data_IF_918780036493
#
_entry.id   IF_918780036493
#
_cell.length_a   1.000
_cell.length_b   1.000
_cell.length_c   1.000
_cell.angle_alpha   90.00
_cell.angle_beta   90.00
_cell.angle_gamma   90.00
#
_symmetry.space_group_name_H-M   'P 1'
#
loop_
_entity.id
_entity.type
_entity.pdbx_description
1 polymer ?
#
# COMPACT_ATOMS: atom_id res chain seq x y z
N UNK A 1 39.57 27.16 -20.50
CA UNK A 1 39.27 26.26 -19.41
C UNK A 1 38.09 26.16 -18.92
N UNK A 2 36.90 25.90 -19.44
CA UNK A 2 35.65 26.17 -19.45
C UNK A 2 34.51 25.68 -18.12
N UNK A 3 34.50 26.28 -17.21
CA UNK A 3 34.08 26.07 -15.98
C UNK A 3 31.99 25.80 -16.51
N UNK A 4 31.51 24.47 -16.70
CA UNK A 4 30.39 24.06 -16.74
C UNK A 4 29.68 24.42 -15.45
N UNK A 5 28.95 25.61 -15.39
CA UNK A 5 28.53 25.98 -14.35
C UNK A 5 26.81 25.08 -14.57
N UNK A 6 26.78 24.25 -13.88
CA UNK A 6 25.30 23.12 -13.82
C UNK A 6 24.65 23.45 -13.05
N UNK A 7 23.92 24.22 -14.07
CA UNK A 7 22.43 25.14 -13.18
C UNK A 7 21.72 23.93 -12.82
N UNK A 8 21.64 23.30 -11.78
CA UNK A 8 20.72 22.24 -11.30
C UNK A 8 19.46 22.93 -10.71
N UNK A 9 18.22 23.13 -11.31
CA UNK A 9 16.81 23.44 -10.90
C UNK A 9 16.66 23.05 -9.92
N UNK A 10 16.45 24.27 -8.94
CA UNK A 10 16.25 24.56 -7.52
C UNK A 10 15.20 23.18 -7.06
N UNK A 11 14.52 22.64 -7.88
CA UNK A 11 13.54 21.41 -7.93
C UNK A 11 14.35 20.64 -7.17
N UNK A 12 15.38 20.15 -7.73
CA UNK A 12 16.39 19.01 -7.90
C UNK A 12 17.28 18.76 -6.48
N UNK A 13 17.74 20.20 -6.02
CA UNK A 13 18.08 20.50 -4.68
C UNK A 13 17.61 20.20 -3.58
N UNK A 14 16.04 20.71 -3.66
CA UNK A 14 15.13 19.72 -2.64
C UNK A 14 15.07 18.41 -2.00
N UNK A 15 15.23 17.51 -3.48
CA UNK A 15 14.74 16.31 -3.37
C UNK A 15 15.88 15.50 -2.82
N UNK A 16 17.11 15.78 -2.94
CA UNK A 16 18.46 15.41 -2.70
C UNK A 16 18.89 15.61 -1.60
N UNK A 17 18.18 17.17 -0.91
CA UNK A 17 18.22 16.76 1.09
C UNK A 17 17.07 15.77 1.85
N UNK A 18 15.78 14.90 1.10
CA UNK A 18 15.42 14.44 1.48
C UNK A 18 15.53 13.05 1.88
N UNK A 19 16.71 13.04 0.85
CA UNK A 19 17.23 11.38 0.70
C UNK A 19 18.62 11.42 1.73
N UNK A 20 19.68 11.88 1.77
CA UNK A 20 20.66 12.69 2.96
C UNK A 20 20.29 12.94 3.94
N UNK A 21 19.22 13.20 4.28
CA UNK A 21 18.51 13.16 5.66
C UNK A 21 18.03 11.94 5.76
N UNK A 22 17.23 11.18 5.22
CA UNK A 22 17.05 9.88 5.73
C UNK A 22 18.12 8.92 5.61
N UNK A 23 19.38 8.86 5.11
CA UNK A 23 20.19 8.51 5.20
C UNK A 23 20.60 8.19 6.29
N UNK A 24 20.83 9.58 7.07
CA UNK A 24 21.32 9.71 8.09
C UNK A 24 20.80 9.54 9.18
N UNK A 25 19.12 9.61 9.35
CA UNK A 25 18.02 8.77 10.45
C UNK A 25 17.01 8.48 9.63
N UNK A 26 17.02 6.75 9.48
CA UNK A 26 16.25 6.18 9.02
C UNK A 26 14.69 6.06 9.53
N UNK A 27 13.74 6.41 9.12
CA UNK A 27 12.06 6.64 9.88
C UNK A 27 11.66 5.04 9.16
N UNK A 28 10.84 4.66 9.89
CA UNK A 28 9.98 3.45 9.92
C UNK A 28 8.42 3.75 8.53
N UNK A 29 8.32 2.94 7.84
CA UNK A 29 6.98 3.16 7.30
C UNK A 29 6.13 4.15 8.02
N UNK A 30 5.30 4.88 7.62
CA UNK A 30 4.05 5.91 7.97
C UNK A 30 2.96 5.19 7.92
N UNK A 31 1.59 4.71 9.15
CA UNK A 31 0.61 4.18 8.66
C UNK A 31 -0.31 5.38 8.47
N UNK A 32 -1.40 4.96 7.34
CA UNK A 32 -2.21 6.10 7.00
C UNK A 32 -2.98 6.34 8.24
N UNK A 33 -2.86 7.98 8.47
CA UNK A 33 -3.77 8.35 9.47
C UNK A 33 -4.53 9.17 8.87
N UNK A 34 -6.19 9.58 8.35
CA UNK A 34 -6.57 10.80 7.89
C UNK A 34 -6.67 11.92 8.83
N UNK A 35 -6.57 11.79 9.86
CA UNK A 35 -6.29 12.98 10.74
C UNK A 35 -5.01 13.95 10.96
N UNK A 36 -3.65 12.91 10.56
CA UNK A 36 -2.68 13.56 10.66
C UNK A 36 -2.20 14.55 9.25
N UNK A 37 -2.16 16.02 9.66
CA UNK A 37 -1.59 16.80 8.53
C UNK A 37 0.29 16.71 7.91
N UNK A 38 -0.16 16.65 6.69
CA UNK A 38 1.39 16.19 5.69
C UNK A 38 2.07 17.20 6.62
N UNK A 39 3.21 17.15 6.46
CA UNK A 39 4.19 18.05 6.24
C UNK A 39 5.20 18.42 4.77
N UNK A 40 5.75 19.63 4.50
CA UNK A 40 6.77 20.00 3.31
C UNK A 40 8.02 19.09 4.04
N UNK A 41 8.72 18.76 3.05
CA UNK A 41 8.84 18.73 1.33
C UNK A 41 7.88 16.94 1.02
N UNK A 42 6.98 16.63 1.75
CA UNK A 42 6.58 15.45 1.83
C UNK A 42 5.24 15.60 1.02
N UNK A 43 4.39 17.07 1.43
CA UNK A 43 3.49 17.16 0.92
C UNK A 43 3.27 17.75 -1.17
N UNK A 44 4.46 18.28 -1.26
CA UNK A 44 5.07 18.70 -2.92
C UNK A 44 5.82 17.65 -3.18
N UNK A 45 6.56 17.04 -2.53
CA UNK A 45 7.84 16.13 -3.64
C UNK A 45 7.14 14.85 -3.05
N UNK A 46 6.74 14.29 -2.67
CA UNK A 46 6.51 12.66 -2.21
C UNK A 46 6.89 12.00 -3.29
N UNK A 47 6.28 11.77 -4.27
CA UNK A 47 6.24 11.29 -5.67
C UNK A 47 7.76 11.43 -6.27
N UNK A 48 8.32 12.58 -6.38
CA UNK A 48 9.41 12.99 -7.11
C UNK A 48 10.19 12.18 -6.15
N UNK A 49 10.38 12.40 -4.75
CA UNK A 49 11.40 11.52 -4.05
C UNK A 49 11.52 10.30 -4.21
N UNK A 50 10.06 9.97 -4.09
CA UNK A 50 9.81 8.19 -4.22
C UNK A 50 10.98 7.69 -5.70
N UNK A 51 10.45 8.46 -6.90
CA UNK A 51 11.01 8.37 -8.65
C UNK A 51 12.69 8.43 -8.15
N UNK A 52 13.00 9.34 -7.32
CA UNK A 52 14.27 9.94 -7.67
C UNK A 52 14.97 8.20 -6.73
N UNK A 53 14.59 8.10 -5.64
CA UNK A 53 14.79 6.92 -4.94
C UNK A 53 15.24 5.56 -5.64
N UNK A 54 14.36 5.54 -6.91
CA UNK A 54 14.42 4.35 -7.68
C UNK A 54 15.71 4.50 -8.72
N UNK A 55 15.68 5.86 -9.17
CA UNK A 55 16.48 6.06 -10.01
C UNK A 55 18.27 5.71 -9.54
N UNK A 56 18.46 6.15 -8.12
CA UNK A 56 18.94 6.13 -7.46
C UNK A 56 19.81 5.02 -6.68
N UNK A 57 18.71 3.97 -7.10
CA UNK A 57 18.42 2.43 -6.05
C UNK A 57 19.13 2.42 -5.01
N UNK A 58 17.93 3.48 -4.75
CA UNK A 58 17.75 3.66 -2.98
C UNK A 58 17.79 2.29 -2.27
N UNK A 59 17.57 2.19 -1.04
CA UNK A 59 17.25 0.64 0.13
C UNK A 59 15.34 0.42 -0.32
N UNK A 60 15.21 -0.57 -0.25
CA UNK A 60 13.88 -1.23 -0.28
C UNK A 60 13.03 -0.61 0.83
N UNK A 61 13.45 -0.04 2.33
CA UNK A 61 13.02 0.95 3.27
C UNK A 61 13.07 2.38 2.89
N UNK A 62 13.50 2.95 2.00
CA UNK A 62 13.50 4.13 1.64
C UNK A 62 11.89 4.08 0.67
N UNK A 63 12.12 3.10 -0.40
CA UNK A 63 10.49 3.09 -0.81
C UNK A 63 9.66 2.96 -0.33
N UNK A 64 9.94 2.17 0.72
CA UNK A 64 8.24 1.60 1.54
C UNK A 64 7.86 3.00 2.25
N UNK A 65 9.26 3.93 2.55
CA UNK A 65 9.04 5.16 3.65
C UNK A 65 8.42 5.89 2.98
N UNK A 66 9.05 6.46 1.32
CA UNK A 66 8.58 7.40 0.37
C UNK A 66 7.20 6.80 -0.02
N UNK A 67 6.81 5.60 -0.49
CA UNK A 67 5.76 5.29 -0.48
C UNK A 67 4.60 5.51 0.43
N UNK A 68 4.81 5.48 2.18
CA UNK A 68 4.06 5.77 2.91
C UNK A 68 3.32 7.46 2.93
N UNK A 69 4.44 8.52 2.96
CA UNK A 69 4.57 10.09 2.87
C UNK A 69 3.65 10.11 1.64
N UNK A 70 3.77 9.60 0.43
CA UNK A 70 2.95 9.61 -0.71
C UNK A 70 1.33 9.47 -0.33
N UNK A 71 1.23 7.93 0.53
CA UNK A 71 -0.21 7.66 0.65
C UNK A 71 -1.19 8.56 1.61
N UNK A 72 0.02 9.27 2.62
CA UNK A 72 -0.90 10.20 3.67
C UNK A 72 -1.16 11.68 3.49
N UNK A 73 0.11 11.69 2.05
CA UNK A 73 0.12 13.61 1.54
C UNK A 73 -1.10 13.77 -0.08
N UNK A 74 -1.29 12.29 -0.56
CA UNK A 74 -1.53 12.54 -2.15
C UNK A 74 -3.62 13.29 -1.71
N UNK A 75 -4.24 13.44 -0.89
CA UNK A 75 -5.52 13.72 -0.75
C UNK A 75 -5.43 15.79 -0.48
N UNK A 76 -3.76 15.62 -0.36
CA UNK A 76 -3.63 16.89 0.42
C UNK A 76 -3.66 17.70 -1.21
N UNK A 77 -3.13 16.98 -1.65
CA UNK A 77 -2.00 17.84 -3.15
C UNK A 77 -3.42 18.40 -3.66
N UNK A 78 -3.37 19.95 -4.41
CA UNK A 78 -4.15 20.19 -5.21
C UNK A 78 -4.04 19.86 -6.72
N UNK A 79 -3.15 19.06 -7.28
CA UNK A 79 -2.72 18.66 -8.71
C UNK A 79 -2.14 17.51 -8.12
N UNK A 80 -2.38 16.65 -8.46
CA UNK A 80 -1.53 15.30 -8.40
C UNK A 80 -0.50 14.90 -9.54
N UNK A 81 0.09 14.26 -8.87
CA UNK A 81 1.91 14.28 -9.82
C UNK A 81 1.58 12.47 -10.62
N UNK A 82 -0.01 12.67 -11.01
CA UNK A 82 -0.76 10.90 -11.77
C UNK A 82 0.15 10.56 -12.86
N UNK A 83 0.03 12.14 -13.64
CA UNK A 83 0.23 11.69 -15.24
C UNK A 83 2.26 11.53 -15.04
N UNK A 84 2.39 11.84 -14.21
CA UNK A 84 4.62 12.10 -14.25
C UNK A 84 4.86 10.19 -13.79
N UNK A 85 3.97 9.86 -12.98
CA UNK A 85 3.78 8.43 -12.35
C UNK A 85 3.41 7.29 -13.32
N UNK A 86 2.59 7.77 -13.92
CA UNK A 86 2.18 7.12 -15.58
C UNK A 86 3.30 6.97 -16.26
N UNK A 87 4.12 8.18 -15.96
CA UNK A 87 4.95 8.30 -17.52
C UNK A 87 6.55 7.46 -16.62
N UNK A 88 6.68 7.90 -15.72
CA UNK A 88 8.21 7.39 -15.14
C UNK A 88 8.20 5.64 -14.24
N UNK A 89 6.83 5.73 -13.46
CA UNK A 89 6.72 4.44 -12.45
C UNK A 89 6.44 3.77 -13.71
N UNK A 90 6.82 2.93 -14.48
CA UNK A 90 6.69 1.43 -15.62
C UNK A 90 5.75 0.39 -14.56
N UNK A 91 6.58 0.45 -13.50
CA UNK A 91 5.81 -0.74 -12.37
C UNK A 91 6.55 -0.61 -11.07
N UNK A 92 6.06 -0.91 -10.55
CA UNK A 92 5.68 -1.14 -8.46
C UNK A 92 5.30 -0.18 -7.79
N UNK A 93 5.53 -0.41 -6.53
CA UNK A 93 4.01 0.06 -5.82
C UNK A 93 3.64 1.35 -5.84
N UNK A 94 4.23 2.25 -6.09
CA UNK A 94 3.93 3.64 -6.34
C UNK A 94 3.24 3.97 -7.49
N UNK A 95 3.31 3.02 -8.69
CA UNK A 95 2.14 3.02 -9.99
C UNK A 95 1.51 2.11 -9.05
N UNK A 96 0.90 0.99 -8.68
CA UNK A 96 0.10 0.62 -8.56
C UNK A 96 -0.80 1.11 -7.33
N UNK A 97 -0.31 1.54 -6.53
CA UNK A 97 -1.22 2.56 -5.51
C UNK A 97 -1.65 3.82 -6.46
N UNK A 98 -1.14 4.71 -7.21
CA UNK A 98 -1.33 5.81 -8.27
C UNK A 98 -2.15 5.39 -9.38
N UNK A 99 -2.14 4.15 -10.35
CA UNK A 99 -3.77 3.11 -10.77
C UNK A 99 -4.54 3.16 -9.63
N UNK A 100 -5.04 2.39 -8.31
CA UNK A 100 -5.43 2.85 -8.01
C UNK A 100 -6.12 3.67 -7.38
N UNK A 101 -5.46 4.79 -7.10
CA UNK A 101 -6.18 6.13 -6.87
C UNK A 101 -6.86 6.94 -7.78
N UNK A 102 -6.06 7.14 -8.71
CA UNK A 102 -6.93 7.69 -10.28
C UNK A 102 -8.32 6.74 -11.31
N UNK A 103 -8.00 5.54 -10.67
CA UNK A 103 -9.51 4.59 -10.58
C UNK A 103 -10.62 5.00 -10.12
N UNK A 104 -10.17 4.80 -8.47
CA UNK A 104 -10.75 5.48 -7.60
C UNK A 104 -11.74 7.17 -7.46
N UNK A 105 -10.64 7.88 -8.00
CA UNK A 105 -11.23 9.12 -7.92
C UNK A 105 -12.01 9.30 -8.91
N UNK A 106 -11.43 8.96 -10.45
CA UNK A 106 -12.14 9.03 -11.53
C UNK A 106 -13.80 8.21 -11.61
N UNK A 107 -13.71 7.41 -10.86
CA UNK A 107 -15.01 7.03 -10.45
C UNK A 107 -15.73 7.58 -9.50
N UNK A 108 -15.37 8.39 -8.47
CA UNK A 108 -16.03 9.45 -7.77
C UNK A 108 -16.69 10.76 -8.42
N UNK A 109 -15.35 11.49 -9.17
CA UNK A 109 -15.38 12.21 -9.68
C UNK A 109 -17.00 12.23 -11.07
N UNK A 110 -17.16 11.23 -11.35
CA UNK A 110 -18.35 11.02 -12.42
C UNK A 110 -18.11 11.20 -14.26
N UNK A 111 -18.77 11.40 -14.41
CA UNK A 111 -18.70 11.41 -16.20
C UNK A 111 -17.91 12.73 -16.35
N UNK A 112 -17.88 13.88 -15.78
CA UNK A 112 -17.02 15.00 -16.66
C UNK A 112 -15.62 14.87 -16.59
N UNK A 113 -14.71 15.46 -17.86
CA UNK A 113 -13.76 15.36 -17.74
C UNK A 113 -13.26 16.19 -16.50
N UNK A 114 -12.14 15.61 -15.77
CA UNK A 114 -11.07 15.99 -14.51
C UNK A 114 -9.53 15.76 -14.51
N UNK A 115 -8.92 16.05 -13.57
CA UNK A 115 -7.69 15.14 -13.48
C UNK A 115 -7.18 14.02 -14.32
N UNK A 116 -8.17 13.11 -13.96
CA UNK A 116 -8.09 12.04 -14.09
C UNK A 116 -8.37 11.37 -15.33
N UNK A 117 -8.85 11.90 -16.42
CA UNK A 117 -9.35 12.04 -17.53
C UNK A 117 -8.12 11.89 -18.40
N UNK A 118 -8.32 10.59 -18.99
CA UNK A 118 -6.90 10.52 -20.58
C UNK A 118 -5.80 9.79 -19.42
N UNK A 119 -5.76 9.24 -18.22
CA UNK A 119 -4.84 8.61 -17.60
C UNK A 119 -5.25 7.28 -18.18
N UNK A 120 -4.48 6.12 -18.16
CA UNK A 120 -4.46 4.64 -18.92
C UNK A 120 -5.60 3.83 -17.16
N UNK A 121 -5.02 4.69 -15.72
CA UNK A 121 -5.74 4.11 -14.62
C UNK A 121 -7.09 4.10 -14.69
N UNK A 122 -8.00 5.67 -15.30
CA UNK A 122 -9.03 6.01 -15.47
C UNK A 122 -10.10 5.11 -15.80
N UNK A 123 -9.57 4.04 -16.86
CA UNK A 123 -10.35 3.32 -17.32
C UNK A 123 -9.98 1.83 -17.06
N UNK A 124 -9.85 2.16 -16.25
CA UNK A 124 -10.11 0.58 -15.32
C UNK A 124 -10.61 0.42 -13.95
N UNK A 125 -11.65 1.11 -14.35
CA UNK A 125 -13.08 1.47 -13.51
C UNK A 125 -14.18 0.67 -13.65
N UNK A 126 -13.80 -0.37 -14.63
CA UNK A 126 -15.00 -1.46 -15.24
C UNK A 126 -15.78 -2.47 -14.40
N UNK A 127 -15.57 -2.50 -13.13
CA UNK A 127 -16.56 -2.75 -12.11
C UNK A 127 -16.58 -2.50 -10.68
N UNK A 128 -17.70 -2.18 -9.60
CA UNK A 128 -17.77 -1.78 -8.96
C UNK A 128 -17.72 -2.61 -7.81
N UNK A 129 -17.66 -2.36 -6.27
CA UNK A 129 -16.67 -1.50 -5.87
C UNK A 129 -15.41 -1.02 -5.34
N UNK A 130 -15.10 0.38 -6.17
CA UNK A 130 -13.34 0.33 -6.06
C UNK A 130 -13.11 1.46 -4.52
N UNK A 131 -12.54 0.47 -4.01
CA UNK A 131 -12.81 0.99 -2.25
C UNK A 131 -10.91 1.91 -2.43
N UNK A 132 -11.60 3.41 -1.72
CA UNK A 132 -10.37 4.03 -1.40
C UNK A 132 -8.97 3.31 -0.81
N UNK A 133 -8.00 3.30 -1.29
CA UNK A 133 -6.46 2.66 -1.79
C UNK A 133 -6.07 2.95 -0.05
N UNK A 134 -6.20 4.44 0.10
CA UNK A 134 -5.62 4.43 1.71
C UNK A 134 -5.92 3.82 2.89
N UNK A 135 -7.17 2.85 2.77
CA UNK A 135 -7.11 1.70 3.73
C UNK A 135 -6.52 0.36 4.00
N UNK A 136 -5.48 0.40 3.00
CA UNK A 136 -4.40 -1.01 2.75
C UNK A 136 -3.75 -1.15 3.44
N UNK A 137 -2.94 -1.86 4.00
CA UNK A 137 -1.49 -2.35 4.59
C UNK A 137 -0.63 -2.00 3.54
N UNK A 138 0.00 -0.97 3.83
CA UNK A 138 1.13 -0.52 3.05
C UNK A 138 1.86 -2.15 2.20
N UNK A 139 1.66 -3.22 2.72
CA UNK A 139 2.38 -4.29 2.16
C UNK A 139 1.63 -4.85 1.06
N UNK A 140 -0.01 -4.12 0.68
CA UNK A 140 -0.50 -4.62 -0.07
C UNK A 140 -0.02 -4.26 -1.22
N UNK A 141 0.52 -2.52 -1.10
CA UNK A 141 1.56 -2.16 -2.70
C UNK A 141 2.68 -2.87 -2.91
N UNK A 142 3.29 -3.81 -1.66
CA UNK A 142 4.29 -4.90 -2.41
C UNK A 142 3.78 -6.19 -2.52
N UNK A 143 2.77 -6.40 -2.55
CA UNK A 143 2.39 -8.08 -3.01
C UNK A 143 1.75 -7.81 -4.30
N UNK A 144 1.42 -9.04 -4.44
CA UNK A 144 0.55 -9.59 -5.76
C UNK A 144 -0.51 -8.74 -5.68
N UNK A 145 -1.43 -8.57 -4.62
CA UNK A 145 -2.65 -7.83 -4.60
C UNK A 145 -3.14 -6.33 -4.94
N UNK A 146 -1.75 -5.58 -4.98
CA UNK A 146 -1.58 -4.41 -5.17
C UNK A 146 -1.57 -4.44 -6.38
N UNK A 147 -1.51 -5.27 -7.71
CA UNK A 147 -1.65 -5.12 -8.65
C UNK A 147 -3.00 -5.38 -9.39
N UNK A 148 -3.88 -5.96 -8.75
CA UNK A 148 -5.15 -6.00 -9.01
C UNK A 148 -6.23 -5.12 -8.14
N UNK A 149 -6.84 -4.50 -8.84
CA UNK A 149 -8.03 -3.41 -8.05
C UNK A 149 -9.36 -4.38 -7.67
N UNK A 150 -8.62 -5.62 -7.06
CA UNK A 150 -10.21 -6.26 -5.84
C UNK A 150 -10.55 -6.08 -4.93
N UNK A 151 -11.57 -6.08 -4.77
CA UNK A 151 -12.08 -5.18 -3.31
C UNK A 151 -11.56 -6.03 -2.18
N UNK A 152 -11.21 -6.70 -1.57
CA UNK A 152 -10.89 -7.71 -0.76
C UNK A 152 -9.43 -8.64 -0.86
N UNK A 153 -8.63 -8.52 -0.28
CA UNK A 153 -7.35 -9.16 -0.48
C UNK A 153 -7.05 -8.97 1.25
N UNK A 154 -5.61 -10.18 1.71
CA UNK A 154 -5.39 -10.26 2.80
C UNK A 154 -4.53 -9.12 3.52
N UNK A 155 -4.53 -8.04 2.65
CA UNK A 155 -4.10 -6.50 3.13
C UNK A 155 -5.54 -6.12 3.70
N UNK A 156 -6.45 -6.44 3.18
CA UNK A 156 -7.63 -5.23 3.72
C UNK A 156 -8.13 -5.33 5.00
N UNK A 157 -7.94 -4.30 5.63
CA UNK A 157 -7.93 -4.18 7.02
C UNK A 157 -9.72 -5.06 7.44
N UNK A 158 -10.26 -4.83 6.82
CA UNK A 158 -11.35 -5.48 7.35
C UNK A 158 -11.47 -6.73 7.48
N UNK A 159 -10.99 -7.71 6.59
CA UNK A 159 -10.42 -8.87 6.45
C UNK A 159 -9.62 -9.26 7.39
N UNK A 160 -8.66 -8.68 8.38
CA UNK A 160 -7.82 -8.39 9.25
C UNK A 160 -8.59 -9.07 10.04
N UNK A 161 -9.31 -7.92 10.80
CA UNK A 161 -10.41 -7.28 11.91
C UNK A 161 -11.12 -8.95 11.87
N UNK A 162 -11.93 -9.12 10.84
CA UNK A 162 -12.88 -10.36 10.73
C UNK A 162 -12.05 -11.89 10.83
N UNK A 163 -10.61 -12.09 10.63
CA UNK A 163 -10.38 -13.36 10.93
C UNK A 163 -9.36 -12.83 12.81
N UNK A 164 -8.71 -12.23 12.96
CA UNK A 164 -8.60 -11.70 14.23
C UNK A 164 -10.00 -12.12 15.22
N UNK A 165 -11.11 -11.66 14.97
CA UNK A 165 -12.04 -11.78 15.57
C UNK A 165 -12.29 -13.33 15.53
N UNK A 166 -12.41 -13.99 14.49
CA UNK A 166 -12.48 -15.28 14.39
C UNK A 166 -11.62 -16.04 15.20
N UNK A 167 -10.45 -16.07 14.93
CA UNK A 167 -9.26 -16.23 15.43
C UNK A 167 -9.52 -16.19 17.56
N UNK A 168 -10.53 -15.30 17.73
CA UNK A 168 -10.19 -15.01 18.99
C UNK A 168 -11.86 -15.88 19.69
N UNK A 169 -12.59 -16.05 18.56
CA UNK A 169 -13.53 -17.37 19.25
C UNK A 169 -13.05 -18.81 19.78
N UNK A 170 -13.87 -19.44 20.87
CA UNK A 170 -13.40 -20.70 21.52
C UNK A 170 -13.55 -21.88 20.47
N UNK A 171 -12.91 -22.33 20.18
CA UNK A 171 -12.67 -23.39 19.12
C UNK A 171 -13.77 -24.44 19.63
N UNK A 172 -15.05 -24.65 19.43
CA UNK A 172 -16.05 -25.59 19.47
C UNK A 172 -15.68 -26.64 20.23
N UNK A 173 -16.11 -26.66 21.49
CA UNK A 173 -15.75 -27.98 22.32
C UNK A 173 -16.20 -29.17 21.67
N UNK A 174 -15.22 -30.08 20.76
CA UNK A 174 -15.66 -31.04 20.15
C UNK A 174 -16.83 -31.64 20.83
N UNK A 175 -17.68 -32.20 20.31
CA UNK A 175 -19.06 -33.53 20.64
C UNK A 175 -18.06 -34.05 21.64
N UNK A 176 -19.40 -34.58 22.75
CA UNK A 176 -19.22 -35.20 23.86
C UNK A 176 -18.64 -36.73 23.27
N UNK A 177 -19.13 -37.11 22.10
CA UNK A 177 -19.00 -38.47 21.26
C UNK A 177 -17.60 -38.55 21.41
N UNK A 178 -16.34 -37.74 21.34
CA UNK A 178 -15.07 -37.48 20.82
C UNK A 178 -14.55 -37.88 22.06
N UNK A 179 -15.01 -37.94 23.50
CA UNK A 179 -14.39 -38.69 24.29
C UNK A 179 -14.58 -40.04 24.53
N UNK A 180 -15.96 -40.54 24.36
CA UNK A 180 -16.39 -41.91 24.14
C UNK A 180 -15.52 -42.78 23.42
N UNK A 181 -15.48 -42.19 22.28
CA UNK A 181 -14.37 -42.67 20.77
C UNK A 181 -13.28 -43.15 21.72
N UNK A 182 -12.69 -42.24 22.31
CA UNK A 182 -11.11 -42.69 22.45
C UNK A 182 -10.63 -43.08 24.44
N UNK A 183 -12.07 -43.32 25.32
CA UNK A 183 -12.09 -44.13 26.02
C UNK A 183 -12.49 -45.85 25.49
N UNK A 184 -12.97 -45.76 24.41
CA UNK A 184 -13.59 -46.84 24.20
C UNK A 184 -12.08 -47.63 23.05
N UNK A 185 -11.26 -46.86 22.44
CA UNK A 185 -10.76 -46.74 22.21
C UNK A 185 -9.36 -47.47 23.27
N UNK A 186 -8.83 -47.40 24.15
CA UNK A 186 -8.10 -47.38 25.27
C UNK A 186 -8.57 -48.72 25.78
N UNK A 187 -10.08 -48.83 26.17
CA UNK A 187 -10.27 -50.28 26.45
C UNK A 187 -9.98 -51.25 26.11
N UNK A 188 -10.39 -51.17 24.16
CA UNK A 188 -9.95 -52.55 23.40
C UNK A 188 -8.32 -52.37 23.29
N UNK A 189 -7.53 -51.53 24.16
CA UNK A 189 -5.92 -51.90 23.98
C UNK A 189 -5.87 -52.52 24.65
N UNK A 190 -6.74 -52.82 26.13
CA UNK A 190 -6.10 -53.05 27.33
C UNK A 190 -6.74 -54.44 27.67
N UNK A 191 -7.90 -54.80 26.98
CA UNK A 191 -8.36 -56.69 26.90
C UNK A 191 -7.57 -57.55 26.41
N UNK A 192 -7.07 -58.82 27.16
CA UNK A 192 -6.19 -59.64 26.91
C UNK A 192 -6.54 -60.38 25.94
N UNK A 193 -6.59 -60.45 24.72
CA UNK A 193 -6.81 -61.24 23.43
C UNK A 193 -7.10 -63.11 24.32
N UNK A 194 -8.53 -63.36 24.37
CA UNK A 194 -8.65 -64.55 24.42
C UNK A 194 -8.33 -65.37 23.48
#
# INVERSE_FOLDING_TARGET
MSEGNSNIPDNERSDQTVEVQWISNPLPPIVYDPDLLPQEPWLSNAATTWLLGKKLRCSEDFDRYALSQFIQSCAFMLFGPWNTIELEASRGSLRQFSDHWVAWNFWLAGPEPNEYSGLRAAGKTSAPPVRDPRVYDIEHWYSECGKYMRPRCLHDPVLRLEKNEEAKKPKPLPPAAWGRSRELRREEVCLPSN
#
